data_IF_736427473751
#
_entry.id   IF_736427473751
#
_cell.length_a   1.000
_cell.length_b   1.000
_cell.length_c   1.000
_cell.angle_alpha   90.00
_cell.angle_beta   90.00
_cell.angle_gamma   90.00
#
_symmetry.space_group_name_H-M   'P 1'
#
loop_
_entity.id
_entity.type
_entity.pdbx_description
1 polymer ?
#
# COMPACT_ATOMS: atom_id res chain seq x y z
N UNK A 1 -6.36 -24.07 16.19
CA UNK A 1 -4.89 -24.06 16.48
C UNK A 1 -4.76 -25.09 15.71
N UNK A 2 -4.65 -26.11 15.32
CA UNK A 2 -4.71 -26.99 14.04
C UNK A 2 -4.76 -26.45 12.91
N UNK A 3 -5.93 -25.69 12.08
CA UNK A 3 -5.75 -24.70 11.26
C UNK A 3 -4.64 -23.74 11.04
N UNK A 4 -4.17 -23.38 11.92
CA UNK A 4 -3.41 -22.54 11.54
C UNK A 4 -1.96 -23.01 12.02
N UNK A 5 -1.73 -23.60 12.70
CA UNK A 5 -0.64 -24.77 12.48
C UNK A 5 -0.26 -24.80 10.89
N UNK A 6 -1.49 -25.82 10.15
CA UNK A 6 -1.27 -26.22 9.15
C UNK A 6 -1.30 -25.27 8.08
N UNK A 7 -1.73 -24.11 8.20
CA UNK A 7 -1.50 -22.95 7.62
C UNK A 7 -0.02 -22.08 7.37
N UNK A 8 0.70 -22.21 8.78
CA UNK A 8 1.70 -21.76 8.95
C UNK A 8 2.94 -22.58 7.75
N UNK A 9 2.55 -24.24 8.24
CA UNK A 9 3.20 -24.81 7.42
C UNK A 9 3.64 -25.27 5.75
N UNK A 10 2.41 -24.82 5.46
CA UNK A 10 1.90 -24.76 3.75
C UNK A 10 2.47 -23.29 3.18
N UNK A 11 2.65 -22.39 4.04
CA UNK A 11 3.43 -20.59 3.59
C UNK A 11 4.86 -21.36 4.11
N UNK A 12 5.34 -22.32 4.62
CA UNK A 12 6.64 -22.16 4.90
C UNK A 12 7.12 -23.13 3.60
N UNK A 13 6.40 -23.77 3.10
CA UNK A 13 6.61 -25.03 1.96
C UNK A 13 6.88 -24.31 0.45
N UNK A 14 5.93 -23.01 0.97
CA UNK A 14 5.68 -22.03 -0.22
C UNK A 14 6.90 -21.03 -0.56
N UNK A 15 7.43 -20.82 0.54
CA UNK A 15 8.60 -19.78 0.44
C UNK A 15 9.70 -20.57 0.32
N UNK A 16 10.10 -21.68 0.38
CA UNK A 16 10.95 -22.64 -0.16
C UNK A 16 11.09 -22.92 -1.26
N UNK A 17 10.07 -23.25 -1.70
CA UNK A 17 9.56 -23.17 -3.25
C UNK A 17 10.08 -22.07 -3.78
N UNK A 18 9.62 -20.81 -3.65
CA UNK A 18 9.90 -19.44 -4.20
C UNK A 18 11.17 -19.07 -3.99
N UNK A 19 12.34 -19.75 -2.96
CA UNK A 19 13.88 -19.81 -2.68
C UNK A 19 14.28 -20.09 -3.57
N UNK A 20 14.27 -21.45 -3.91
CA UNK A 20 14.61 -22.63 -4.48
C UNK A 20 14.19 -21.89 -6.37
N UNK A 21 13.09 -21.78 -6.62
CA UNK A 21 13.19 -21.23 -8.08
C UNK A 21 13.38 -19.70 -8.80
N UNK A 22 13.00 -18.95 -7.97
CA UNK A 22 13.23 -17.81 -8.32
C UNK A 22 13.85 -16.93 -6.86
N UNK A 23 14.24 -17.48 -6.11
CA UNK A 23 14.99 -16.82 -4.92
C UNK A 23 15.96 -15.71 -5.19
N UNK A 24 17.26 -15.56 -6.64
CA UNK A 24 17.63 -14.74 -7.23
C UNK A 24 16.59 -13.39 -7.78
N UNK A 25 15.66 -13.30 -7.99
CA UNK A 25 14.88 -12.37 -7.92
C UNK A 25 13.77 -11.91 -7.24
N UNK A 26 14.15 -12.36 -5.81
CA UNK A 26 13.41 -12.16 -4.71
C UNK A 26 14.56 -11.34 -4.18
N UNK A 27 14.12 -10.20 -3.20
CA UNK A 27 14.82 -9.44 -2.24
C UNK A 27 15.00 -9.75 -1.19
N UNK A 28 13.63 -10.21 -0.26
CA UNK A 28 13.38 -10.78 0.94
C UNK A 28 12.38 -11.16 1.04
N UNK A 29 12.16 -12.20 1.77
CA UNK A 29 10.58 -13.00 2.15
C UNK A 29 10.63 -12.64 3.71
N UNK A 30 9.09 -12.31 4.38
CA UNK A 30 8.89 -12.63 5.47
C UNK A 30 7.14 -12.84 5.39
N UNK A 31 7.01 -13.66 6.79
CA UNK A 31 5.88 -13.82 6.90
C UNK A 31 4.73 -13.00 7.70
N UNK A 32 4.04 -12.53 7.57
CA UNK A 32 3.65 -11.41 8.22
C UNK A 32 1.99 -11.48 8.55
N UNK A 33 1.38 -11.92 9.35
CA UNK A 33 -0.11 -12.27 10.02
C UNK A 33 -0.85 -13.43 9.11
N UNK A 34 0.03 -14.02 8.78
CA UNK A 34 -0.36 -15.47 8.32
C UNK A 34 -0.23 -15.15 6.95
N UNK A 35 0.50 -14.31 6.41
CA UNK A 35 0.53 -14.29 4.73
C UNK A 35 2.27 -14.28 4.61
N UNK A 36 2.42 -14.63 3.29
CA UNK A 36 3.67 -14.51 2.73
C UNK A 36 3.67 -13.32 1.82
N UNK A 37 4.81 -12.55 2.42
CA UNK A 37 5.18 -11.32 1.70
C UNK A 37 6.51 -11.44 1.20
N UNK A 38 6.53 -10.87 -0.14
CA UNK A 38 7.71 -11.16 -1.08
C UNK A 38 8.26 -9.79 -1.38
N UNK A 39 9.22 -9.14 -1.39
CA UNK A 39 9.64 -7.91 -1.82
C UNK A 39 10.64 -8.35 -2.80
N UNK A 40 10.31 -7.50 -4.04
CA UNK A 40 10.98 -8.17 -5.58
C UNK A 40 11.34 -6.18 -5.93
N UNK A 41 12.67 -6.15 -6.32
CA UNK A 41 12.91 -5.54 -7.50
C UNK A 41 12.33 -4.84 -8.51
N UNK A 42 11.51 -3.86 -8.88
CA UNK A 42 10.49 -3.19 -9.91
C UNK A 42 11.05 -3.96 -11.27
N UNK A 43 12.23 -4.56 -11.56
CA UNK A 43 12.87 -4.85 -12.69
C UNK A 43 12.41 -5.97 -12.88
N UNK A 44 12.39 -6.78 -12.08
CA UNK A 44 11.57 -8.06 -11.73
C UNK A 44 10.21 -8.35 -11.83
N UNK A 45 9.36 -7.55 -11.23
CA UNK A 45 8.11 -8.13 -11.00
C UNK A 45 7.45 -8.61 -12.08
N UNK A 46 7.19 -8.36 -12.95
CA UNK A 46 6.83 -9.11 -14.03
C UNK A 46 7.07 -10.83 -14.29
N UNK A 47 8.52 -11.15 -14.00
CA UNK A 47 9.13 -12.67 -14.31
C UNK A 47 8.81 -13.25 -12.80
N UNK A 48 8.72 -12.39 -11.84
CA UNK A 48 8.01 -12.90 -10.47
C UNK A 48 6.14 -13.13 -10.24
N UNK A 49 5.73 -12.33 -10.94
CA UNK A 49 4.35 -12.35 -11.29
C UNK A 49 3.48 -13.54 -11.68
N UNK A 50 4.76 -13.60 -13.05
CA UNK A 50 4.32 -14.80 -14.53
C UNK A 50 4.98 -15.99 -13.40
N UNK A 51 5.87 -16.44 -13.32
CA UNK A 51 6.03 -17.25 -12.20
C UNK A 51 5.09 -17.80 -10.89
N UNK A 52 4.87 -17.43 -10.46
CA UNK A 52 3.57 -17.10 -9.67
C UNK A 52 2.44 -17.32 -9.66
N UNK A 53 1.40 -16.94 -10.93
CA UNK A 53 0.85 -17.72 -11.92
C UNK A 53 0.60 -18.42 -12.06
N UNK A 54 2.07 -18.98 -13.30
CA UNK A 54 1.79 -20.54 -13.75
C UNK A 54 2.79 -21.68 -13.52
N UNK A 55 3.02 -21.70 -12.02
CA UNK A 55 4.03 -22.87 -11.22
C UNK A 55 2.70 -23.49 -11.06
N UNK A 56 2.95 -24.67 -11.11
CA UNK A 56 2.55 -25.84 -10.44
C UNK A 56 1.82 -26.22 -8.86
N UNK A 57 2.63 -25.57 -8.63
CA UNK A 57 2.76 -25.33 -7.01
C UNK A 57 1.91 -23.97 -6.36
N UNK A 58 1.87 -22.80 -7.12
CA UNK A 58 2.10 -21.51 -6.83
C UNK A 58 0.26 -21.19 -7.06
N UNK A 59 0.06 -21.00 -8.72
CA UNK A 59 -0.95 -20.95 -8.84
C UNK A 59 -1.82 -19.64 -8.45
N UNK A 60 -1.62 -18.98 -8.14
CA UNK A 60 -1.60 -17.22 -8.08
C UNK A 60 -2.49 -16.62 -9.69
N UNK A 61 -3.13 -17.45 -9.74
CA UNK A 61 -4.47 -16.81 -10.93
C UNK A 61 -5.57 -15.57 -11.35
N UNK A 62 -5.22 -15.13 -9.78
CA UNK A 62 -5.74 -13.89 -9.16
C UNK A 62 -5.24 -12.99 -8.54
N UNK A 63 -5.30 -11.96 -9.16
CA UNK A 63 -4.64 -10.16 -8.08
C UNK A 63 -6.04 -10.04 -7.95
N UNK A 64 -6.11 -9.66 -6.95
CA UNK A 64 -7.27 -9.15 -6.14
C UNK A 64 -7.20 -8.15 -6.21
N UNK A 65 -5.72 -7.18 -5.99
CA UNK A 65 -6.13 -5.79 -5.47
C UNK A 65 -4.19 -4.97 -6.17
N UNK A 66 -4.06 -3.94 -6.56
CA UNK A 66 -2.87 -4.03 -6.69
C UNK A 66 -3.14 -2.19 -5.85
N UNK A 67 -2.23 -1.68 -5.29
CA UNK A 67 -2.45 -0.49 -4.47
C UNK A 67 -1.19 -0.09 -3.99
N UNK A 68 -1.23 1.29 -3.96
CA UNK A 68 0.00 2.17 -3.72
C UNK A 68 -0.05 2.70 -2.21
N UNK A 69 1.34 2.84 -1.88
CA UNK A 69 1.82 3.23 -0.59
C UNK A 69 2.50 4.24 -0.82
N UNK A 70 2.57 5.48 0.14
CA UNK A 70 3.46 6.44 0.24
C UNK A 70 3.91 6.64 1.42
N UNK A 71 5.61 6.66 1.30
CA UNK A 71 6.05 7.08 2.58
C UNK A 71 7.25 8.33 1.93
N UNK A 72 6.36 9.64 2.82
CA UNK A 72 7.13 10.64 2.39
C UNK A 72 9.08 10.23 2.54
N UNK A 73 9.38 9.96 3.75
CA UNK A 73 10.60 9.88 4.48
C UNK A 73 11.67 9.15 3.54
N UNK A 74 11.21 8.14 2.74
CA UNK A 74 12.19 7.15 1.74
C UNK A 74 12.58 7.63 0.87
N UNK A 75 13.64 7.25 0.15
CA UNK A 75 14.01 7.73 -1.11
C UNK A 75 13.23 6.77 -2.19
N UNK A 76 13.15 5.87 -1.92
CA UNK A 76 12.15 4.93 -2.79
C UNK A 76 10.25 5.46 -1.70
N UNK A 77 10.58 6.24 -2.17
CA UNK A 77 9.34 6.65 -1.73
C UNK A 77 8.09 5.77 -1.89
N UNK A 78 7.24 5.41 -3.13
CA UNK A 78 6.46 4.22 -2.91
C UNK A 78 6.70 3.00 -3.33
N UNK A 79 5.68 2.36 -1.73
CA UNK A 79 5.49 1.02 -2.34
C UNK A 79 4.60 0.90 -3.14
N UNK A 80 4.69 -0.25 -3.96
CA UNK A 80 3.35 -0.85 -4.73
C UNK A 80 3.09 -2.59 -4.33
N UNK A 81 1.64 -2.96 -3.60
CA UNK A 81 1.58 -4.26 -3.51
C UNK A 81 0.14 -4.49 -4.50
N UNK A 82 0.82 -5.51 -4.81
CA UNK A 82 0.05 -7.00 -5.01
C UNK A 82 -0.40 -7.86 -4.61
N UNK A 83 -1.63 -7.81 -4.42
CA UNK A 83 -2.25 -9.22 -2.93
C UNK A 83 -2.76 -9.94 -4.73
N UNK A 84 -2.24 -11.29 -4.16
CA UNK A 84 -2.97 -12.67 -5.43
C UNK A 84 -3.22 -13.55 -4.00
N UNK A 85 -4.39 -14.23 -5.21
CA UNK A 85 -5.04 -15.30 -4.92
C UNK A 85 -5.41 -16.70 -5.51
N UNK A 86 -4.73 -17.60 -5.05
CA UNK A 86 -4.70 -19.27 -5.43
C UNK A 86 -5.76 -19.61 -4.80
N UNK A 87 -7.07 -19.55 -5.57
CA UNK A 87 -8.48 -20.21 -5.68
C UNK A 87 -7.95 -22.06 -5.54
N UNK A 88 -6.93 -22.40 -6.06
CA UNK A 88 -6.92 -24.03 -6.21
C UNK A 88 -6.54 -24.72 -5.15
N UNK A 89 -5.51 -23.76 -4.21
CA UNK A 89 -4.20 -23.92 -2.99
C UNK A 89 -4.94 -23.37 -1.85
N UNK A 90 -5.90 -22.11 -1.75
CA UNK A 90 -6.62 -21.39 -1.08
C UNK A 90 -5.71 -20.50 -0.33
N UNK A 91 -4.57 -20.04 -1.19
CA UNK A 91 -3.34 -19.49 -0.27
C UNK A 91 -3.57 -17.66 -0.87
N UNK A 92 -2.90 -17.27 -0.36
CA UNK A 92 -2.78 -15.74 -0.28
C UNK A 92 -1.26 -15.15 -0.37
N UNK A 93 -0.44 -14.41 -1.03
CA UNK A 93 0.48 -13.99 -1.17
C UNK A 93 0.85 -12.16 -1.31
N UNK A 94 1.45 -11.71 -1.07
CA UNK A 94 1.84 -10.08 -1.21
C UNK A 94 3.21 -10.21 -1.89
N UNK A 95 2.94 -9.74 -2.66
CA UNK A 95 4.11 -9.10 -3.68
C UNK A 95 4.43 -7.27 -3.69
N UNK A 96 5.28 -7.44 -3.02
CA UNK A 96 5.71 -5.68 -2.85
C UNK A 96 6.80 -5.56 -3.68
N UNK A 97 6.70 -4.28 -4.59
CA UNK A 97 7.93 -3.38 -4.73
C UNK A 97 8.56 -1.90 -4.92
N UNK A 98 9.04 -1.62 -4.91
CA UNK A 98 9.34 -0.04 -4.61
C UNK A 98 9.59 0.55 -6.14
N UNK A 99 9.33 1.88 -5.60
CA UNK A 99 9.81 2.80 -6.39
C UNK A 99 9.38 4.65 -6.09
N UNK A 100 9.67 5.29 -6.99
CA UNK A 100 10.41 6.80 -6.69
C UNK A 100 9.03 7.00 -7.77
N UNK A 101 8.95 9.21 -7.80
CA UNK A 101 8.42 9.34 -8.88
C UNK A 101 8.75 9.59 -10.25
N UNK A 102 10.49 9.55 -10.73
CA UNK A 102 10.81 9.65 -11.61
C UNK A 102 11.48 8.06 -12.44
N UNK A 103 11.17 6.76 -11.30
CA UNK A 103 11.28 5.43 -11.54
C UNK A 103 9.66 5.00 -12.16
N UNK A 104 9.68 4.78 -13.88
CA UNK A 104 9.12 3.62 -13.95
C UNK A 104 8.69 2.15 -13.17
N UNK A 105 7.51 1.51 -13.24
CA UNK A 105 7.52 0.15 -12.99
C UNK A 105 6.59 -0.43 -13.97
N UNK A 106 7.37 -1.96 -14.51
CA UNK A 106 6.33 -2.07 -15.29
C UNK A 106 5.36 -2.98 -15.42
N UNK A 107 4.16 -2.19 -16.63
CA UNK A 107 3.14 -2.76 -16.31
C UNK A 107 2.82 -4.48 -16.23
N UNK A 108 1.60 -5.02 -15.52
CA UNK A 108 1.39 -6.14 -15.16
C UNK A 108 -0.45 -6.66 -15.60
N UNK A 109 -0.86 -5.47 -16.85
CA UNK A 109 -1.77 -5.47 -17.37
C UNK A 109 -2.19 -6.30 -18.38
N UNK A 110 -1.00 -6.85 -18.75
CA UNK A 110 -0.80 -7.88 -19.59
C UNK A 110 -0.64 -9.26 -19.14
N UNK A 111 -0.59 -9.55 -18.02
CA UNK A 111 -0.62 -10.97 -17.23
C UNK A 111 -1.85 -10.99 -16.11
N UNK A 112 -2.43 -9.90 -15.74
CA UNK A 112 -3.63 -10.06 -15.02
C UNK A 112 -4.45 -9.06 -15.55
N UNK A 113 -5.51 -9.00 -16.37
CA UNK A 113 -6.22 -8.41 -16.81
C UNK A 113 -6.68 -7.25 -15.72
N UNK A 114 -7.02 -7.30 -14.61
CA UNK A 114 -7.92 -6.41 -13.77
C UNK A 114 -7.06 -5.55 -13.26
N UNK A 115 -5.30 -5.72 -13.81
CA UNK A 115 -4.27 -4.82 -12.83
C UNK A 115 -4.38 -3.36 -13.86
N UNK A 116 -5.15 -3.37 -15.47
CA UNK A 116 -5.44 -2.32 -15.92
C UNK A 116 -5.75 -1.24 -15.09
N UNK A 117 -6.97 -1.34 -14.26
CA UNK A 117 -7.61 -0.51 -13.83
C UNK A 117 -7.09 0.25 -12.46
N UNK A 118 -6.94 -1.26 -11.52
CA UNK A 118 -5.84 -0.73 -10.71
C UNK A 118 -4.50 0.23 -11.00
N UNK A 119 -3.60 -0.18 -12.19
CA UNK A 119 -2.75 0.88 -11.95
C UNK A 119 -3.16 1.96 -12.64
N UNK A 120 -3.94 2.36 -12.98
CA UNK A 120 -4.35 3.88 -13.66
C UNK A 120 -5.05 4.14 -12.20
N UNK A 121 -5.53 3.68 -11.25
CA UNK A 121 -5.52 3.71 -9.87
C UNK A 121 -4.36 4.25 -9.15
N UNK A 122 -3.68 3.57 -9.27
CA UNK A 122 -2.66 4.30 -8.23
C UNK A 122 -1.59 5.05 -9.26
N UNK A 123 -1.87 5.38 -10.46
CA UNK A 123 -1.09 6.38 -11.31
C UNK A 123 -1.82 7.55 -10.50
N UNK A 124 -3.39 7.39 -10.98
CA UNK A 124 -4.11 8.85 -10.44
C UNK A 124 -3.80 9.41 -9.58
N UNK A 125 -4.04 8.36 -8.06
CA UNK A 125 -4.07 8.97 -6.78
C UNK A 125 -2.79 9.13 -6.24
N UNK A 126 -1.64 8.45 -6.57
CA UNK A 126 -0.28 8.86 -6.15
C UNK A 126 0.22 8.91 -7.39
N UNK A 127 0.49 9.04 -8.38
CA UNK A 127 1.28 9.58 -9.53
C UNK A 127 2.61 8.53 -9.66
N UNK A 128 2.30 6.99 -8.93
CA UNK A 128 3.56 6.00 -9.89
C UNK A 128 3.15 5.82 -11.55
N UNK A 129 3.58 5.87 -11.95
CA UNK A 129 4.01 5.60 -13.54
C UNK A 129 4.53 4.34 -13.69
N UNK A 130 3.56 3.71 -14.57
CA UNK A 130 3.68 2.43 -15.49
C UNK A 130 4.13 2.18 -16.58
N UNK A 131 5.33 1.63 -16.65
CA UNK A 131 5.68 1.34 -18.19
C UNK A 131 5.00 0.63 -19.08
N UNK A 132 5.04 0.56 -20.29
CA UNK A 132 4.04 -0.32 -21.14
C UNK A 132 2.44 -0.95 -20.73
N UNK A 133 1.75 0.53 -20.06
CA UNK A 133 0.41 -0.03 -19.95
C UNK A 133 -0.09 0.67 -20.81
N UNK A 134 -1.30 -0.16 -21.24
CA UNK A 134 -2.37 0.12 -22.63
C UNK A 134 -2.85 1.51 -22.97
N UNK A 135 -3.33 1.89 -21.98
CA UNK A 135 -4.06 3.28 -21.73
C UNK A 135 -4.41 4.01 -20.25
N UNK A 136 -2.84 4.68 -19.53
CA UNK A 136 -2.90 4.98 -18.22
C UNK A 136 -3.35 6.63 -18.98
N UNK A 137 -4.25 6.62 -18.29
CA UNK A 137 -4.93 7.86 -17.65
C UNK A 137 -5.97 8.05 -16.76
N UNK A 138 -6.16 9.01 -15.72
CA UNK A 138 -7.23 9.39 -15.00
C UNK A 138 -8.49 8.75 -14.57
N UNK A 139 -8.64 7.91 -13.21
CA UNK A 139 -9.79 6.99 -13.63
C UNK A 139 -10.99 7.63 -12.12
N UNK A 140 -10.54 8.25 -11.38
CA UNK A 140 -10.83 9.09 -10.57
C UNK A 140 -11.27 10.27 -10.26
N UNK A 141 -10.06 10.77 -10.43
CA UNK A 141 -10.01 11.70 -10.52
C UNK A 141 -10.84 13.00 -11.61
N UNK A 142 -11.49 14.09 -11.35
CA UNK A 142 -11.95 14.87 -12.28
C UNK A 142 -11.19 14.85 -13.46
N UNK A 143 -11.65 15.62 -14.85
CA UNK A 143 -11.09 16.29 -16.02
C UNK A 143 -10.29 17.48 -15.22
N UNK A 144 -9.02 17.35 -15.89
CA UNK A 144 -8.16 18.48 -15.42
C UNK A 144 -7.68 18.66 -13.96
N UNK A 145 -7.91 18.17 -13.46
CA UNK A 145 -7.21 17.55 -11.91
C UNK A 145 -5.62 17.33 -11.59
N UNK A 146 -5.53 18.56 -10.82
CA UNK A 146 -3.82 18.62 -10.65
C UNK A 146 -3.53 17.94 -9.48
N UNK A 147 -2.37 17.12 -9.10
CA UNK A 147 -1.75 16.36 -8.57
C UNK A 147 -2.28 15.06 -8.48
N UNK A 148 -1.99 14.50 -6.89
CA UNK A 148 -2.04 13.45 -6.62
C UNK A 148 -2.59 13.19 -5.14
N UNK A 149 -3.80 13.44 -5.23
CA UNK A 149 -4.65 13.04 -3.77
C UNK A 149 -4.17 12.38 -2.87
N UNK A 150 -3.75 11.13 -2.56
CA UNK A 150 -3.45 10.24 -1.60
C UNK A 150 -1.62 10.37 -1.34
N UNK A 151 -1.34 11.07 -2.17
CA UNK A 151 -0.08 11.31 -1.64
C UNK A 151 0.28 12.10 -0.14
N UNK A 152 1.02 11.63 0.89
CA UNK A 152 0.89 12.66 2.47
C UNK A 152 1.59 14.13 1.77
N UNK A 153 1.98 14.72 1.08
CA UNK A 153 2.13 16.22 1.27
C UNK A 153 0.67 16.64 0.12
N UNK A 154 -0.02 15.83 -0.06
CA UNK A 154 -1.17 16.41 -0.73
C UNK A 154 -2.45 17.07 0.34
N UNK A 155 -2.12 18.43 0.16
CA UNK A 155 -3.70 19.09 1.50
C UNK A 155 -4.75 18.10 1.63
N UNK A 156 -5.38 17.96 2.80
CA UNK A 156 -6.70 17.17 2.77
C UNK A 156 -7.57 17.58 2.07
N UNK A 157 -7.93 18.91 2.19
CA UNK A 157 -8.52 20.26 2.26
C UNK A 157 -9.00 20.49 0.32
N UNK A 158 -7.18 20.07 -0.46
CA UNK A 158 -7.29 20.29 -1.87
C UNK A 158 -6.95 21.73 -2.09
N UNK A 159 -6.92 21.65 -3.33
CA UNK A 159 -6.98 23.54 -3.54
C UNK A 159 -8.00 24.55 -4.22
N UNK A 160 -8.86 23.53 -4.82
CA UNK A 160 -10.04 23.47 -5.97
C UNK A 160 -11.39 22.94 -5.13
N UNK A 161 -12.74 24.22 -5.27
CA UNK A 161 -13.73 22.98 -5.13
C UNK A 161 -14.53 23.68 -5.97
N UNK A 162 -15.61 22.79 -6.17
CA UNK A 162 -16.55 22.66 -7.23
C UNK A 162 -18.21 23.31 -6.81
N UNK A 163 -18.21 24.76 -7.60
CA UNK A 163 -19.59 25.62 -7.51
C UNK A 163 -20.53 25.63 -8.49
N UNK A 164 -21.81 24.94 -8.40
CA UNK A 164 -22.87 25.43 -9.24
C UNK A 164 -22.70 27.12 -9.45
N UNK A 165 -22.73 27.24 -10.24
CA UNK A 165 -23.40 28.86 -10.66
C UNK A 165 -24.34 29.07 -11.17
N UNK A 166 -25.55 29.92 -10.62
CA UNK A 166 -26.86 29.86 -10.85
C UNK A 166 -26.92 30.80 -11.88
N UNK A 167 -26.26 31.63 -12.15
CA UNK A 167 -26.29 33.24 -12.99
C UNK A 167 -25.63 32.22 -14.28
N UNK A 168 -24.37 31.45 -14.63
CA UNK A 168 -23.44 30.71 -15.82
C UNK A 168 -24.41 29.38 -15.85
N UNK A 169 -25.02 28.78 -15.04
CA UNK A 169 -25.98 28.11 -15.23
C UNK A 169 -25.58 27.00 -15.41
N UNK A 170 -23.49 27.04 -14.59
CA UNK A 170 -22.80 25.54 -14.93
C UNK A 170 -21.93 25.06 -13.76
N UNK A 171 -21.24 24.35 -13.54
CA UNK A 171 -20.15 24.47 -12.83
C UNK A 171 -19.11 24.97 -12.65
N UNK A 172 -18.66 25.56 -11.85
CA UNK A 172 -17.13 26.64 -11.66
C UNK A 172 -16.29 26.04 -10.91
N UNK A 173 -15.12 26.21 -11.34
CA UNK A 173 -14.09 25.84 -10.08
C UNK A 173 -13.55 27.23 -9.63
N UNK A 174 -13.60 26.94 -7.94
CA UNK A 174 -13.17 28.39 -7.10
C UNK A 174 -12.21 27.69 -6.50
N UNK A 175 -10.99 28.51 -5.49
CA UNK A 175 -10.57 28.55 -4.34
C UNK A 175 -11.38 27.37 -3.49
N UNK A 176 -10.84 26.69 -2.42
CA UNK A 176 -11.49 26.16 -1.41
C UNK A 176 -11.47 27.70 -0.43
N UNK A 177 -12.81 27.88 -0.32
CA UNK A 177 -13.35 28.60 1.08
C UNK A 177 -14.11 27.58 1.86
N UNK A 178 -13.66 27.07 2.90
CA UNK A 178 -14.33 25.80 4.21
C UNK A 178 -15.52 26.81 4.69
N UNK A 179 -16.84 26.86 4.81
CA UNK A 179 -17.59 27.47 6.04
C UNK A 179 -17.38 27.14 7.06
N UNK A 180 -16.70 26.01 7.47
CA UNK A 180 -16.20 25.71 9.04
C UNK A 180 -14.39 25.39 8.93
N UNK A 181 -13.75 26.14 9.77
CA UNK A 181 -12.44 25.94 9.87
C UNK A 181 -11.33 24.74 9.65
N UNK A 182 -10.58 24.11 8.99
CA UNK A 182 -10.17 22.36 9.50
C UNK A 182 -9.94 22.26 10.66
N UNK A 183 -10.38 21.24 11.47
CA UNK A 183 -10.18 21.40 12.81
C UNK A 183 -9.72 19.89 13.11
N UNK A 184 -8.21 20.60 14.04
CA UNK A 184 -7.58 19.38 14.41
C UNK A 184 -8.39 19.16 15.68
N UNK A 185 -8.16 17.87 15.61
CA UNK A 185 -8.83 17.01 16.82
C UNK A 185 -7.49 16.20 17.07
N UNK A 186 -6.89 15.85 18.35
CA UNK A 186 -6.48 15.04 19.44
C UNK A 186 -7.79 13.75 19.51
N UNK A 187 -7.30 12.88 18.69
CA UNK A 187 -8.50 11.50 19.34
C UNK A 187 -7.88 10.99 20.26
N UNK A 188 -6.59 11.14 20.64
CA UNK A 188 -6.25 10.36 21.84
C UNK A 188 -6.77 10.18 22.84
N UNK A 189 -7.36 9.57 24.34
CA UNK A 189 -8.65 10.07 25.42
C UNK A 189 -7.35 10.31 26.32
N UNK A 190 -8.01 11.62 27.12
CA UNK A 190 -6.71 12.33 27.86
C UNK A 190 -6.40 11.05 29.04
N UNK A 191 -7.15 10.14 29.24
CA UNK A 191 -6.56 8.74 29.61
C UNK A 191 -5.47 8.17 29.35
N UNK A 192 -6.05 8.31 27.66
CA UNK A 192 -5.08 6.49 27.45
C UNK A 192 -4.17 7.40 26.45
N UNK A 193 -3.87 8.71 26.45
CA UNK A 193 -2.69 9.37 26.42
C UNK A 193 -1.99 9.85 27.02
N UNK A 194 -2.07 9.38 28.66
CA UNK A 194 -1.02 9.69 29.41
C UNK A 194 0.22 8.17 29.62
N UNK A 195 1.33 8.75 29.10
CA UNK A 195 2.57 7.85 29.04
C UNK A 195 2.71 7.45 30.41
N UNK A 196 2.90 8.36 31.33
CA UNK A 196 3.22 8.60 32.50
C UNK A 196 2.22 8.19 33.75
N UNK A 197 1.61 6.82 33.72
CA UNK A 197 1.05 6.37 34.59
C UNK A 197 1.68 5.96 36.10
N UNK A 198 1.05 6.65 36.90
CA UNK A 198 1.45 6.50 38.74
C UNK A 198 1.89 5.63 38.93
N UNK A 199 3.42 5.36 40.09
CA UNK A 199 3.62 3.97 40.22
C UNK A 199 2.81 3.02 41.16
N UNK A 200 2.86 1.99 40.77
CA UNK A 200 1.44 1.39 41.85
C UNK A 200 0.13 1.02 40.80
N UNK A 201 0.41 1.56 39.25
CA UNK A 201 -0.82 1.24 38.53
C UNK A 201 -0.28 0.36 37.78
N UNK A 202 -1.58 -0.92 36.83
CA UNK A 202 -1.09 -2.29 36.54
C UNK A 202 -0.22 -1.92 35.25
N UNK A 203 -0.61 -0.85 34.53
CA UNK A 203 0.21 -0.52 33.10
C UNK A 203 1.44 0.11 33.41
N UNK A 204 1.83 0.65 34.74
CA UNK A 204 3.05 1.39 34.68
C UNK A 204 4.07 0.43 34.11
N UNK A 205 4.76 1.08 33.43
CA UNK A 205 6.22 0.64 33.23
C UNK A 205 7.33 1.73 33.49
N UNK A 206 8.18 0.91 34.55
CA UNK A 206 9.14 2.15 34.76
C UNK A 206 10.38 2.06 33.35
N UNK A 207 10.46 2.79 33.11
CA UNK A 207 11.46 3.69 32.13
C UNK A 207 12.66 4.21 32.48
N UNK A 208 13.92 3.31 32.14
CA UNK A 208 15.67 3.26 32.37
C UNK A 208 15.82 4.07 33.16
N UNK A 209 15.10 5.59 32.81
CA UNK A 209 15.68 7.00 33.40
C UNK A 209 15.26 7.54 34.84
N UNK A 210 14.40 6.69 35.39
CA UNK A 210 13.68 6.61 36.68
C UNK A 210 14.91 6.20 38.13
N UNK A 211 15.53 4.95 37.44
CA UNK A 211 16.62 4.51 38.28
C UNK A 211 17.35 5.28 38.83
N UNK A 212 17.63 6.36 37.58
CA UNK A 212 19.50 6.92 38.20
C UNK A 212 19.09 8.36 38.89
N UNK A 213 17.55 8.33 39.57
CA UNK A 213 17.14 9.38 40.77
C UNK A 213 17.37 9.22 42.15
N UNK A 214 17.24 7.96 42.44
CA UNK A 214 16.96 7.48 43.45
C UNK A 214 18.30 6.23 44.31
N UNK A 215 19.24 6.73 43.75
CA UNK A 215 21.11 6.08 44.41
C UNK A 215 21.30 7.16 45.10
#
# INVERSE_FOLDING_TARGET
MADAQLNMQNLSVLEETIAREIGGLVTSTEIIREELVLNVKRENIVKVLIFLRDDVNCQFKMLMELCGVDYPERENRFDIVYCLLSLTLNQRIRVKTQTNVDMAVPSVAGIFSSANWWEREAWDLFGIYFSDHPDLRRILSDYGFEGHPLRKDFPLTGYVELRYDDEQKRVVYEPVALNQEFRNFDFLSPWEGMQNLLPGDEKYKETEETKDKDD
#
